data_IF_157371567882
#
_entry.id   IF_157371567882
#
_cell.length_a   1.000
_cell.length_b   1.000
_cell.length_c   1.000
_cell.angle_alpha   90.00
_cell.angle_beta   90.00
_cell.angle_gamma   90.00
#
_symmetry.space_group_name_H-M   'P 1'
#
loop_
_entity.id
_entity.type
_entity.pdbx_description
1 polymer ?
#
# COMPACT_ATOMS: atom_id res chain seq x y z
N UNK A 1 3.84 -18.18 -6.64
CA UNK A 1 4.78 -17.75 -5.55
C UNK A 1 4.44 -18.37 -3.97
N UNK A 2 4.91 -18.86 -3.01
CA UNK A 2 4.61 -19.97 -2.07
C UNK A 2 4.59 -19.06 -1.04
N UNK A 3 3.44 -19.20 -0.70
CA UNK A 3 2.43 -18.28 0.51
C UNK A 3 3.58 -18.85 1.92
N UNK A 4 4.21 -17.81 2.56
CA UNK A 4 4.88 -18.53 3.84
C UNK A 4 3.85 -18.70 4.95
N UNK A 5 3.98 -20.26 5.24
CA UNK A 5 2.80 -20.86 6.66
C UNK A 5 3.73 -21.53 7.36
N UNK A 6 3.31 -20.99 8.41
CA UNK A 6 4.31 -21.53 9.75
C UNK A 6 3.61 -23.20 10.00
N UNK A 7 4.23 -24.31 9.91
CA UNK A 7 4.01 -26.24 10.14
C UNK A 7 4.32 -25.68 11.64
N UNK A 8 3.24 -27.01 12.21
CA UNK A 8 3.54 -27.27 13.31
C UNK A 8 4.98 -28.21 14.02
N UNK A 9 5.67 -28.07 12.71
CA UNK A 9 7.06 -28.11 12.97
C UNK A 9 8.10 -27.22 12.98
N UNK A 10 7.56 -26.19 13.09
CA UNK A 10 8.91 -24.46 12.76
C UNK A 10 8.50 -24.11 13.97
N UNK A 11 9.97 -23.67 14.20
CA UNK A 11 10.25 -22.61 15.31
C UNK A 11 9.61 -21.52 15.85
N UNK A 12 8.97 -20.79 15.13
CA UNK A 12 8.64 -19.63 14.89
C UNK A 12 6.54 -20.35 15.35
N UNK A 13 6.16 -21.69 15.12
CA UNK A 13 4.68 -22.32 15.84
C UNK A 13 4.39 -21.67 16.97
N UNK A 14 3.73 -21.16 17.17
CA UNK A 14 3.17 -20.39 18.65
C UNK A 14 3.25 -18.98 18.55
N UNK A 15 4.70 -18.21 17.96
CA UNK A 15 5.40 -17.25 18.05
C UNK A 15 4.50 -16.23 17.11
N UNK A 16 4.60 -16.63 16.30
CA UNK A 16 3.33 -15.71 14.99
C UNK A 16 2.19 -16.26 14.52
N UNK A 17 1.16 -15.49 14.66
CA UNK A 17 0.13 -15.83 14.08
C UNK A 17 0.03 -15.95 12.66
N UNK A 18 -1.08 -17.13 12.27
CA UNK A 18 -1.10 -16.76 10.61
C UNK A 18 -1.57 -15.75 9.92
N UNK A 19 -1.73 -14.81 10.66
CA UNK A 19 -2.60 -13.33 10.48
C UNK A 19 -1.38 -12.74 9.98
N UNK A 20 -0.19 -12.82 11.19
CA UNK A 20 1.12 -12.12 10.81
C UNK A 20 2.09 -12.30 9.64
N UNK A 21 1.96 -13.63 8.86
CA UNK A 21 2.78 -13.67 8.25
C UNK A 21 1.88 -14.55 7.27
N UNK A 22 0.52 -14.25 6.58
CA UNK A 22 -0.06 -14.71 5.61
C UNK A 22 -0.45 -13.24 4.71
N UNK A 23 -0.92 -13.62 3.31
CA UNK A 23 -0.78 -12.33 2.37
C UNK A 23 -1.61 -11.01 2.82
N UNK A 24 -1.29 -10.04 2.01
CA UNK A 24 -1.39 -8.96 2.60
C UNK A 24 -2.81 -8.36 1.37
N UNK A 25 -4.06 -8.87 1.69
CA UNK A 25 -5.13 -8.48 0.77
C UNK A 25 -5.14 -7.69 0.08
N UNK A 26 -4.20 -6.22 0.41
CA UNK A 26 -4.36 -4.82 -0.19
C UNK A 26 -3.32 -4.93 -1.56
N UNK A 27 -1.89 -5.44 -1.06
CA UNK A 27 -0.59 -5.56 -1.79
C UNK A 27 -0.51 -7.21 -2.49
N UNK A 28 -1.18 -8.18 -2.25
CA UNK A 28 -1.03 -9.50 -2.79
C UNK A 28 0.21 -10.09 -2.73
N UNK A 29 1.16 -9.64 -1.47
CA UNK A 29 2.48 -9.94 -1.48
C UNK A 29 2.08 -10.00 0.34
N UNK A 30 3.47 -11.69 0.55
CA UNK A 30 3.38 -12.00 2.17
C UNK A 30 3.78 -10.62 2.87
N UNK A 31 3.10 -10.22 4.34
CA UNK A 31 3.45 -9.78 5.28
C UNK A 31 4.84 -9.20 5.36
N UNK A 32 5.11 -10.82 6.13
CA UNK A 32 7.24 -10.66 6.17
C UNK A 32 7.70 -11.78 4.98
N UNK A 33 8.49 -11.37 4.97
CA UNK A 33 9.51 -11.72 3.99
C UNK A 33 10.10 -13.22 4.50
N UNK A 34 10.47 -13.91 3.46
CA UNK A 34 10.75 -15.06 3.63
C UNK A 34 11.92 -15.19 4.67
N UNK A 35 12.80 -14.29 3.62
CA UNK A 35 14.43 -14.00 4.28
C UNK A 35 14.07 -13.69 5.86
N UNK A 36 13.36 -12.77 6.16
CA UNK A 36 13.37 -12.28 7.58
C UNK A 36 12.35 -13.38 8.63
N UNK A 37 11.45 -14.19 8.08
CA UNK A 37 11.22 -15.52 8.68
C UNK A 37 12.30 -16.25 8.89
N UNK A 38 13.27 -16.27 7.97
CA UNK A 38 14.49 -17.40 8.34
C UNK A 38 15.52 -16.88 9.16
N UNK A 39 15.74 -15.59 8.93
CA UNK A 39 16.67 -14.97 10.27
C UNK A 39 15.77 -14.34 11.44
N UNK A 40 15.00 -14.84 11.81
CA UNK A 40 13.66 -15.09 13.13
C UNK A 40 14.34 -16.50 13.13
N UNK A 41 14.13 -17.43 12.33
CA UNK A 41 14.65 -19.11 13.07
C UNK A 41 15.67 -19.08 13.85
N UNK A 42 17.06 -18.85 12.86
CA UNK A 42 18.20 -18.68 13.49
C UNK A 42 18.41 -17.95 14.67
N UNK A 43 17.58 -17.05 14.58
CA UNK A 43 17.36 -16.31 16.18
C UNK A 43 17.44 -16.52 17.05
N UNK A 44 16.39 -17.96 16.78
CA UNK A 44 15.71 -18.90 17.91
C UNK A 44 16.60 -20.19 18.17
N UNK A 45 17.68 -20.08 17.55
CA UNK A 45 18.42 -21.70 17.46
C UNK A 45 19.59 -20.79 18.62
N UNK A 46 19.06 -21.34 19.69
CA UNK A 46 20.10 -20.36 21.16
C UNK A 46 19.61 -22.23 21.81
N UNK A 47 20.69 -22.85 23.08
CA UNK A 47 20.82 -23.85 23.27
C UNK A 47 20.47 -23.87 24.91
N UNK A 48 20.23 -22.23 25.17
CA UNK A 48 19.89 -21.89 26.87
C UNK A 48 18.07 -21.46 26.26
N UNK A 49 16.95 -22.57 27.02
CA UNK A 49 15.82 -22.28 26.99
C UNK A 49 15.57 -20.69 27.45
N UNK A 50 16.17 -20.40 28.80
CA UNK A 50 16.05 -19.07 29.44
C UNK A 50 16.10 -18.16 28.48
N UNK A 51 17.31 -17.87 27.50
CA UNK A 51 17.36 -17.02 26.10
C UNK A 51 16.19 -17.26 25.30
N UNK A 52 16.11 -18.25 24.90
CA UNK A 52 14.97 -18.69 23.83
C UNK A 52 13.94 -17.94 24.27
N UNK A 53 13.06 -18.21 25.15
CA UNK A 53 12.38 -17.08 26.00
C UNK A 53 12.19 -15.89 25.98
N UNK A 54 13.23 -15.51 26.18
CA UNK A 54 13.28 -13.80 26.07
C UNK A 54 13.74 -13.63 24.62
N UNK A 55 13.94 -14.43 23.38
CA UNK A 55 14.13 -14.13 21.90
C UNK A 55 12.95 -13.94 21.69
N UNK A 56 11.87 -15.21 21.76
CA UNK A 56 10.42 -15.23 21.39
C UNK A 56 9.86 -14.09 21.82
N UNK A 57 9.83 -13.34 23.32
CA UNK A 57 9.06 -12.29 23.31
C UNK A 57 9.69 -10.85 22.32
N UNK A 58 11.18 -10.75 22.55
CA UNK A 58 11.58 -9.81 21.92
C UNK A 58 10.61 -9.68 20.62
N UNK A 59 10.88 -10.66 19.44
CA UNK A 59 10.20 -10.68 18.05
C UNK A 59 8.77 -10.49 18.11
N UNK A 60 8.06 -11.25 19.32
CA UNK A 60 6.87 -11.09 19.23
C UNK A 60 6.28 -9.35 19.31
N UNK A 61 6.91 -8.88 20.20
CA UNK A 61 6.76 -7.30 21.04
C UNK A 61 7.52 -6.49 19.55
N UNK A 62 8.20 -6.88 18.98
CA UNK A 62 8.61 -6.28 18.11
C UNK A 62 8.01 -6.26 16.23
N UNK A 63 7.29 -7.54 16.07
CA UNK A 63 6.31 -7.81 14.98
C UNK A 63 5.37 -6.64 15.74
N UNK A 64 4.27 -6.63 16.69
CA UNK A 64 3.48 -5.97 17.04
C UNK A 64 3.80 -4.34 17.06
N UNK A 65 4.63 -4.36 17.95
CA UNK A 65 4.95 -2.26 17.88
C UNK A 65 4.93 -1.75 16.33
N UNK A 66 5.00 -2.91 14.77
CA UNK A 66 5.20 -2.57 13.73
C UNK A 66 3.63 -2.44 12.69
N UNK A 67 2.26 -3.14 13.91
CA UNK A 67 1.23 -3.71 13.57
C UNK A 67 0.23 -1.93 13.27
N UNK A 68 0.96 -0.83 13.89
CA UNK A 68 0.13 0.19 13.48
C UNK A 68 1.17 1.23 12.56
N UNK A 69 2.58 0.79 12.20
CA UNK A 69 3.14 1.73 11.17
C UNK A 69 3.38 0.78 10.01
N UNK A 70 2.84 1.00 9.19
CA UNK A 70 3.23 0.79 7.84
C UNK A 70 4.35 0.65 7.08
N UNK A 71 5.19 2.18 7.35
CA UNK A 71 6.43 2.29 6.50
C UNK A 71 7.82 1.23 7.21
N UNK A 72 7.71 0.83 8.61
CA UNK A 72 8.33 0.29 9.11
C UNK A 72 7.69 -1.60 8.55
N UNK A 73 6.86 -1.93 8.40
CA UNK A 73 6.08 -3.37 7.69
C UNK A 73 6.79 -3.16 6.39
N UNK A 74 6.27 -2.50 5.93
CA UNK A 74 7.00 -2.13 4.37
C UNK A 74 8.60 -2.39 4.72
N UNK A 75 9.16 -1.48 5.27
CA UNK A 75 10.82 -1.63 5.04
C UNK A 75 11.43 -2.89 5.69
N UNK A 76 11.35 -2.69 6.86
CA UNK A 76 11.73 -4.05 7.60
C UNK A 76 11.24 -5.78 7.55
N UNK A 77 9.91 -5.38 7.53
CA UNK A 77 8.63 -6.97 7.54
C UNK A 77 8.86 -7.45 6.29
N UNK A 78 8.81 -6.89 5.11
CA UNK A 78 8.55 -6.88 3.63
C UNK A 78 10.05 -6.64 3.11
N UNK A 79 10.69 -6.54 3.54
CA UNK A 79 12.50 -6.00 2.91
C UNK A 79 11.84 -4.82 1.79
N UNK A 80 11.03 -3.96 1.21
CA UNK A 80 10.72 -3.38 0.29
C UNK A 80 11.30 -1.64 0.28
N UNK A 81 11.59 -1.54 -0.70
CA UNK A 81 12.40 0.04 -0.64
C UNK A 81 10.79 1.06 -0.13
N UNK A 82 11.76 1.85 0.66
CA UNK A 82 10.94 2.98 1.30
C UNK A 82 10.21 3.54 0.30
N UNK A 83 8.45 3.93 0.60
CA UNK A 83 8.30 4.99 -0.58
C UNK A 83 8.21 6.05 -0.31
N UNK A 84 8.98 6.30 -1.58
CA UNK A 84 8.73 7.70 -1.81
C UNK A 84 7.68 8.35 -2.28
N UNK A 85 7.49 9.50 -1.12
CA UNK A 85 6.23 10.55 -0.94
C UNK A 85 7.03 11.87 -2.60
N UNK A 86 5.85 11.99 -3.29
CA UNK A 86 6.55 12.99 -4.15
C UNK A 86 5.17 13.71 -4.35
N UNK A 87 5.89 15.04 -3.93
CA UNK A 87 4.64 16.30 -4.30
C UNK A 87 4.97 16.85 -5.74
N UNK A 88 5.89 16.26 -6.79
CA UNK A 88 5.79 16.54 -8.14
C UNK A 88 5.38 15.89 -8.87
N UNK A 89 4.18 16.23 -8.73
CA UNK A 89 3.39 15.75 -9.85
C UNK A 89 3.06 15.92 -10.93
N UNK A 90 3.90 16.57 -11.53
CA UNK A 90 4.15 16.97 -13.22
C UNK A 90 5.77 17.30 -13.24
N UNK A 91 5.85 16.22 -13.66
CA UNK A 91 7.34 15.80 -14.12
C UNK A 91 7.50 15.63 -15.61
N UNK A 92 6.25 16.68 -16.34
CA UNK A 92 6.12 17.10 -17.82
C UNK A 92 5.03 17.93 -18.02
N UNK A 93 4.43 18.05 -18.89
CA UNK A 93 3.15 19.64 -19.18
C UNK A 93 1.73 18.78 -18.46
N UNK A 94 1.43 17.89 -17.39
CA UNK A 94 0.57 17.32 -16.63
C UNK A 94 -0.31 17.04 -17.10
N UNK A 95 -1.58 17.04 -16.86
CA UNK A 95 -3.10 16.76 -17.81
C UNK A 95 -3.11 18.05 -18.97
N UNK A 96 -2.65 18.70 -19.65
CA UNK A 96 -2.71 19.53 -20.79
C UNK A 96 -3.95 19.59 -21.37
N UNK A 97 -5.33 20.16 -20.64
CA UNK A 97 -6.76 20.22 -21.55
C UNK A 97 -6.67 20.97 -22.79
N UNK A 98 -6.64 20.29 -23.47
CA UNK A 98 -6.78 20.62 -24.91
C UNK A 98 -7.91 21.66 -25.60
N UNK A 99 -7.83 23.14 -25.51
CA UNK A 99 -8.86 24.12 -25.92
C UNK A 99 -9.18 24.54 -27.69
N UNK A 100 -8.19 23.41 -28.04
CA UNK A 100 -7.90 23.54 -29.73
C UNK A 100 -9.07 22.58 -30.37
N UNK A 101 -10.13 22.62 -30.26
CA UNK A 101 -11.61 22.14 -30.98
C UNK A 101 -12.84 22.56 -30.17
N UNK A 102 -12.81 23.47 -29.22
CA UNK A 102 -14.32 23.68 -28.82
C UNK A 102 -14.34 25.37 -29.78
N UNK A 103 -14.62 24.83 -31.07
CA UNK A 103 -15.54 25.59 -32.17
C UNK A 103 -16.68 25.39 -30.96
N UNK A 104 -17.22 26.58 -30.20
CA UNK A 104 -17.96 27.09 -29.69
C UNK A 104 -19.33 26.83 -30.88
N UNK A 105 -19.58 25.21 -30.66
CA UNK A 105 -21.36 25.64 -31.31
C UNK A 105 -22.22 26.12 -30.25
N UNK A 106 -22.38 27.66 -31.14
CA UNK A 106 -23.13 28.18 -31.02
C UNK A 106 -24.36 27.75 -31.26
N UNK A 107 -25.01 26.59 -30.44
CA UNK A 107 -26.43 26.88 -31.36
C UNK A 107 -27.15 27.87 -31.08
N UNK A 108 -27.21 28.49 -32.27
CA UNK A 108 -28.16 29.73 -32.47
C UNK A 108 -29.29 29.53 -31.71
N UNK A 109 -29.31 30.33 -30.42
CA UNK A 109 -30.59 29.73 -29.68
C UNK A 109 -31.60 30.79 -30.18
N UNK A 110 -32.35 30.80 -31.22
CA UNK A 110 -33.23 31.22 -31.99
C UNK A 110 -33.76 31.15 -31.08
N UNK A 111 -34.13 33.29 -30.59
CA UNK A 111 -35.80 32.63 -30.07
C UNK A 111 -37.24 32.18 -30.77
N UNK A 112 -37.58 31.09 -30.40
CA UNK A 112 -38.95 30.59 -30.05
C UNK A 112 -39.66 31.97 -30.13
N UNK A 113 -40.47 32.09 -31.12
CA UNK A 113 -42.18 33.04 -31.42
C UNK A 113 -41.62 34.49 -30.41
N UNK A 114 -41.32 35.54 -30.87
CA UNK A 114 -42.13 36.52 -30.92
C UNK A 114 -41.86 37.93 -31.93
N UNK A 115 -42.83 38.25 -32.39
CA UNK A 115 -43.11 39.47 -33.03
C UNK A 115 -41.93 40.82 -33.69
N UNK A 116 -41.49 41.06 -34.25
CA UNK A 116 -40.88 42.29 -34.35
C UNK A 116 -41.94 43.37 -34.83
N UNK A 117 -42.42 44.22 -34.19
CA UNK A 117 -42.88 45.66 -34.51
C UNK A 117 -41.78 46.95 -34.78
N UNK A 118 -41.52 47.20 -35.92
CA UNK A 118 -40.87 48.13 -36.28
C UNK A 118 -41.74 49.47 -35.85
N UNK A 119 -41.18 50.04 -35.15
CA UNK A 119 -41.92 51.67 -35.19
C UNK A 119 -40.84 52.52 -35.58
N UNK A 120 -40.77 53.36 -36.98
CA UNK A 120 -40.10 54.21 -37.51
C UNK A 120 -40.82 55.56 -36.92
N UNK A 121 -40.31 56.04 -36.23
CA UNK A 121 -40.21 58.02 -36.62
C UNK A 121 -39.06 58.47 -35.66
#
# INVERSE_FOLDING_TARGET
MQVPKISVGDTLFGVLTEDDVGIDVVTGRPKIAKDVLDVMRDYFSVDDPSQKKIRIERVRRSVWDLEDDPHGKKTLLRLEPATKVTSNLNKGKGLVYDFEGQKLLMVKLLPRSGKWVSKDT
#
